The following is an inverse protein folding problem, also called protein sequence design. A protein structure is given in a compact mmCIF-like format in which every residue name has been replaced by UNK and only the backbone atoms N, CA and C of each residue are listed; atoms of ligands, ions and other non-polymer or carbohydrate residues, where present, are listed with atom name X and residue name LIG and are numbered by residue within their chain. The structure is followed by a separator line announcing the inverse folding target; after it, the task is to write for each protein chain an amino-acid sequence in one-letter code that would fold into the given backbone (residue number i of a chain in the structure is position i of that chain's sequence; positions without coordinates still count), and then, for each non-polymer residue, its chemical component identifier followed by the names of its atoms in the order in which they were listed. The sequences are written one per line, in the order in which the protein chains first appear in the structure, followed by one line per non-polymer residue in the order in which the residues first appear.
data_IF_058500972558
#
_entry.id   IF_058500972558
#
_cell.length_a   1.000
_cell.length_b   1.000
_cell.length_c   1.000
_cell.angle_alpha   90.00
_cell.angle_beta   90.00
_cell.angle_gamma   90.00
#
_symmetry.space_group_name_H-M   'P 1'
#
loop_
_entity.id
_entity.type
_entity.pdbx_description
1 polymer ?
#
# COMPACT_ATOMS: atom_id res chain seq x y z
N UNK A 1 17.75 -31.90 7.93
CA UNK A 1 17.44 -30.50 8.62
C UNK A 1 17.45 -29.14 7.79
N UNK A 2 16.85 -29.15 6.25
CA UNK A 2 17.01 -28.40 5.50
C UNK A 2 16.25 -27.09 6.09
N UNK A 3 17.01 -25.91 6.24
CA UNK A 3 16.77 -24.58 7.08
C UNK A 3 15.38 -24.16 6.42
N UNK A 4 13.91 -23.93 6.05
CA UNK A 4 13.62 -23.07 5.31
C UNK A 4 14.07 -21.72 5.14
N UNK A 5 14.81 -21.54 4.03
CA UNK A 5 14.91 -20.16 3.28
C UNK A 5 13.60 -18.99 3.13
N UNK A 6 13.45 -18.84 4.11
CA UNK A 6 11.86 -17.56 4.31
C UNK A 6 12.98 -16.42 3.05
N UNK A 7 12.09 -16.52 2.05
CA UNK A 7 12.60 -15.70 0.78
C UNK A 7 12.22 -14.20 1.24
N UNK A 8 13.43 -13.62 0.73
CA UNK A 8 13.69 -12.48 1.39
C UNK A 8 12.33 -11.10 0.29
N UNK A 9 11.58 -10.25 0.97
CA UNK A 9 10.80 -8.97 0.47
C UNK A 9 11.78 -8.34 -0.65
N UNK A 10 12.83 -8.35 -0.71
CA UNK A 10 13.44 -7.71 -2.01
C UNK A 10 13.25 -9.12 -3.33
N UNK A 11 13.48 -10.08 -2.71
CA UNK A 11 13.20 -11.26 -4.09
C UNK A 11 11.67 -10.80 -4.41
N UNK A 12 10.83 -11.25 -3.25
CA UNK A 12 9.24 -11.06 -3.68
C UNK A 12 9.40 -9.90 -4.85
N UNK A 13 9.66 -8.44 -4.27
CA UNK A 13 9.08 -7.27 -5.07
C UNK A 13 9.99 -7.56 -6.37
N UNK A 14 11.03 -7.86 -6.60
CA UNK A 14 11.98 -7.87 -7.88
C UNK A 14 11.25 -8.90 -8.78
N UNK A 15 10.51 -10.20 -8.48
CA UNK A 15 9.87 -11.34 -9.22
C UNK A 15 8.47 -10.53 -9.50
N UNK A 16 7.82 -10.07 -8.70
CA UNK A 16 6.43 -9.58 -9.02
C UNK A 16 6.70 -8.00 -9.70
N UNK A 17 7.68 -7.06 -9.57
CA UNK A 17 7.81 -6.20 -10.65
C UNK A 17 8.30 -6.91 -11.77
N UNK A 18 9.11 -7.50 -11.77
CA UNK A 18 9.49 -8.45 -13.30
C UNK A 18 8.26 -8.91 -14.03
N UNK A 19 7.34 -9.66 -13.51
CA UNK A 19 6.85 -10.57 -14.13
C UNK A 19 4.84 -9.66 -14.31
N UNK A 20 5.21 -8.43 -13.76
CA UNK A 20 4.00 -7.01 -14.30
C UNK A 20 4.84 -6.70 -15.49
N UNK A 21 6.10 -6.43 -15.35
CA UNK A 21 7.00 -6.11 -16.60
C UNK A 21 6.48 -6.64 -17.91
N UNK A 22 6.61 -7.72 -17.70
CA UNK A 22 6.75 -9.07 -18.62
C UNK A 22 5.29 -9.03 -19.82
N UNK A 23 4.20 -9.11 -18.52
CA UNK A 23 2.65 -8.96 -18.55
C UNK A 23 1.85 -7.90 -19.34
N UNK A 24 2.94 -5.95 -19.37
CA UNK A 24 2.57 -5.32 -19.20
C UNK A 24 1.07 -4.97 -18.83
N UNK A 25 0.72 -5.56 -17.39
CA UNK A 25 -0.62 -4.87 -17.02
C UNK A 25 0.08 -3.75 -16.33
N UNK A 26 -0.80 -2.95 -15.60
CA UNK A 26 -1.17 -2.24 -14.66
C UNK A 26 -1.53 -2.33 -13.37
N UNK A 27 -1.32 -1.73 -12.40
CA UNK A 27 -1.96 -2.47 -11.23
C UNK A 27 -3.33 -2.34 -11.14
N UNK A 28 -3.82 -1.23 -11.81
CA UNK A 28 -5.38 -1.26 -11.52
C UNK A 28 -6.13 -2.34 -12.61
N UNK A 29 -5.53 -3.06 -13.60
CA UNK A 29 -5.87 -4.16 -13.84
C UNK A 29 -5.67 -5.49 -12.85
N UNK A 30 -4.28 -5.39 -12.19
CA UNK A 30 -3.93 -6.28 -11.57
C UNK A 30 -5.20 -5.96 -10.19
N UNK A 31 -5.46 -5.10 -9.74
CA UNK A 31 -6.77 -4.99 -8.70
C UNK A 31 -7.72 -5.52 -8.97
N UNK A 32 -8.41 -4.74 -10.35
CA UNK A 32 -9.58 -5.90 -10.62
C UNK A 32 -9.72 -7.18 -10.78
N UNK A 33 -8.28 -7.90 -11.11
CA UNK A 33 -7.92 -9.50 -11.03
C UNK A 33 -8.23 -10.11 -9.84
N UNK A 34 -8.20 -9.25 -8.83
CA UNK A 34 -7.89 -10.25 -7.57
C UNK A 34 -8.72 -8.99 -6.57
N UNK A 35 -9.44 -8.33 -7.02
CA UNK A 35 -10.83 -7.51 -6.33
C UNK A 35 -10.32 -6.52 -5.07
N UNK A 36 -8.73 -6.20 -5.57
CA UNK A 36 -8.57 -4.60 -4.61
C UNK A 36 -7.87 -3.67 -5.27
N UNK A 37 -7.74 -2.13 -4.44
CA UNK A 37 -7.77 -1.25 -5.19
C UNK A 37 -6.17 -1.42 -5.59
N UNK A 38 -5.80 -0.49 -6.48
CA UNK A 38 -4.51 -0.22 -7.40
C UNK A 38 -3.30 -0.41 -6.17
N UNK A 39 -3.60 0.42 -5.36
CA UNK A 39 -2.65 0.98 -4.43
C UNK A 39 -2.22 -0.23 -2.98
N UNK A 40 -3.34 -1.01 -2.98
CA UNK A 40 -3.27 -2.41 -2.09
C UNK A 40 -2.57 -3.34 -2.60
N UNK A 41 -2.94 -3.49 -4.19
CA UNK A 41 -1.90 -4.02 -4.77
C UNK A 41 -0.43 -3.76 -5.09
N UNK A 42 -0.04 -2.32 -5.27
CA UNK A 42 1.00 -2.19 -5.04
C UNK A 42 2.51 -2.50 -3.69
N UNK A 43 1.07 -1.93 -2.84
CA UNK A 43 1.11 -2.16 -1.35
C UNK A 43 1.95 -3.76 -0.97
N UNK A 44 0.94 -4.60 -1.61
CA UNK A 44 1.47 -5.80 -1.65
C UNK A 44 2.84 -6.57 -2.27
N UNK A 45 3.23 -5.64 -3.60
CA UNK A 45 4.07 -5.90 -4.41
C UNK A 45 5.54 -5.54 -3.56
N UNK A 46 5.30 -4.78 -2.36
CA UNK A 46 6.36 -4.11 -2.06
C UNK A 46 6.35 -4.32 -0.36
N UNK A 47 6.03 -5.84 -0.37
CA UNK A 47 5.62 -6.71 0.66
C UNK A 47 5.40 -6.01 1.93
N UNK A 48 4.12 -4.97 2.14
CA UNK A 48 3.89 -3.94 2.72
C UNK A 48 2.61 -4.78 3.17
N UNK A 49 1.63 -5.39 2.42
CA UNK A 49 0.51 -5.90 2.71
C UNK A 49 0.59 -7.83 2.80
N UNK A 50 -0.54 -8.35 3.29
CA UNK A 50 -0.36 -9.65 3.49
C UNK A 50 -1.65 -9.79 2.00
N UNK A 51 -1.36 -11.38 1.60
CA UNK A 51 -1.69 -11.81 0.65
C UNK A 51 -2.87 -13.02 0.87
N UNK A 52 -4.27 -12.41 0.69
CA UNK A 52 -4.68 -14.05 0.94
C UNK A 52 -4.45 -15.18 -0.29
N UNK A 53 -4.99 -16.58 -0.10
CA UNK A 53 -5.02 -17.56 -1.09
C UNK A 53 -6.05 -16.89 -2.19
N UNK A 54 -6.71 -16.09 -2.18
CA UNK A 54 -7.07 -15.79 -3.35
C UNK A 54 -6.45 -14.48 -3.92
N UNK A 55 -5.69 -13.51 -3.16
CA UNK A 55 -4.87 -12.72 -3.99
C UNK A 55 -4.00 -13.77 -4.87
N UNK A 56 -3.20 -14.74 -4.26
CA UNK A 56 -1.61 -15.49 -4.36
C UNK A 56 -2.47 -16.01 -5.79
N UNK A 57 -3.90 -17.15 -5.91
CA UNK A 57 -4.28 -17.20 -6.97
C UNK A 57 -4.45 -16.67 -8.21
N UNK A 58 -5.03 -15.60 -7.97
CA UNK A 58 -5.15 -14.42 -8.80
C UNK A 58 -3.81 -13.70 -9.47
N UNK A 59 -2.78 -13.36 -8.79
CA UNK A 59 -1.95 -12.89 -9.25
C UNK A 59 -1.03 -13.75 -9.91
N UNK A 60 -1.14 -15.45 -9.46
CA UNK A 60 -0.55 -16.39 -10.15
C UNK A 60 -0.69 -15.97 -11.86
N UNK A 61 -2.16 -16.43 -11.62
CA UNK A 61 -3.00 -16.77 -12.97
C UNK A 61 -2.28 -15.19 -13.83
N UNK A 62 -2.98 -13.84 -13.55
CA UNK A 62 -2.45 -12.91 -13.94
C UNK A 62 -0.81 -12.28 -14.83
N UNK A 63 -0.01 -12.96 -13.57
CA UNK A 63 1.19 -12.42 -13.80
C UNK A 63 2.06 -13.69 -14.58
N UNK A 64 1.49 -15.19 -14.71
CA UNK A 64 2.16 -16.07 -15.25
C UNK A 64 3.38 -17.09 -13.88
N UNK A 65 3.09 -16.52 -12.97
CA UNK A 65 4.22 -17.01 -12.14
C UNK A 65 3.44 -18.10 -10.39
N UNK A 66 4.45 -19.32 -11.06
CA UNK A 66 4.05 -20.11 -10.18
C UNK A 66 3.65 -20.38 -8.98
N UNK A 67 2.26 -20.75 -8.63
CA UNK A 67 1.72 -20.09 -7.10
C UNK A 67 2.31 -20.60 -6.44
N UNK A 68 3.10 -21.77 -5.92
CA UNK A 68 4.34 -22.39 -4.93
C UNK A 68 5.12 -21.75 -4.45
N UNK A 69 5.51 -20.89 -5.76
CA UNK A 69 6.79 -19.71 -5.35
C UNK A 69 5.89 -18.28 -4.71
N UNK A 70 4.93 -17.89 -5.17
CA UNK A 70 4.36 -16.96 -4.70
C UNK A 70 3.46 -17.28 -2.92
N UNK A 71 3.35 -18.46 -3.37
CA UNK A 71 2.99 -18.96 -1.84
C UNK A 71 4.16 -18.87 -0.74
N UNK A 72 4.80 -19.46 -1.11
CA UNK A 72 6.29 -19.61 -0.67
C UNK A 72 7.20 -18.10 0.17
N UNK A 73 6.75 -17.43 -0.71
CA UNK A 73 7.25 -15.41 -0.74
C UNK A 73 6.06 -15.01 0.44
N UNK A 74 4.63 -15.03 0.59
CA UNK A 74 3.42 -14.51 0.90
C UNK A 74 2.92 -15.61 2.31
N UNK A 75 4.22 -16.34 2.71
CA UNK A 75 3.84 -16.83 3.80
C UNK A 75 4.21 -15.72 5.11
N UNK A 76 3.50 -16.24 6.37
CA UNK A 76 3.45 -15.82 7.37
C UNK A 76 3.25 -13.77 7.22
N UNK A 77 3.38 -13.31 8.45
CA UNK A 77 2.79 -11.95 8.56
C UNK A 77 3.80 -11.42 7.53
N UNK A 78 3.67 -9.79 7.06
CA UNK A 78 4.40 -8.91 6.45
C UNK A 78 5.38 -8.22 7.80
N UNK A 79 6.74 -7.77 7.39
CA UNK A 79 7.41 -7.00 8.25
C UNK A 79 7.33 -5.22 7.39
N UNK A 80 6.04 -4.46 8.30
CA UNK A 80 5.73 -3.54 7.63
C UNK A 80 7.05 -2.73 7.77
N UNK A 81 6.68 -0.99 6.83
CA UNK A 81 7.98 -0.11 7.52
C UNK A 81 9.45 0.07 7.02
N UNK A 82 9.21 -1.19 6.56
CA UNK A 82 11.08 -1.18 5.82
C UNK A 82 11.34 -1.25 4.44
N UNK A 83 10.48 -0.18 3.26
CA UNK A 83 10.87 -0.34 2.52
C UNK A 83 10.82 1.29 1.73
N UNK A 84 11.17 2.17 2.94
CA UNK A 84 11.67 3.43 2.45
C UNK A 84 12.11 3.93 4.05
N UNK A 85 13.70 4.17 3.73
CA UNK A 85 14.33 4.69 4.80
C UNK A 85 13.44 5.92 4.91
N UNK A 86 14.26 6.81 6.20
CA UNK A 86 13.33 7.92 7.13
C UNK A 86 14.56 9.04 7.15
N UNK A 87 14.85 10.02 6.39
CA UNK A 87 13.33 10.68 6.00
C UNK A 87 13.86 10.04 4.70
N UNK A 88 12.80 9.74 3.11
CA UNK A 88 12.28 9.50 2.59
C UNK A 88 13.28 10.01 1.38
N UNK A 89 14.24 9.57 0.54
CA UNK A 89 14.92 10.18 -0.05
C UNK A 89 14.61 10.38 -2.03
N UNK A 90 13.47 9.61 -2.29
CA UNK A 90 12.85 9.51 -3.35
C UNK A 90 11.43 10.71 -3.39
N UNK A 91 11.95 11.94 -4.60
CA UNK A 91 11.38 12.82 -4.82
C UNK A 91 9.95 12.85 -4.00
N UNK A 92 9.19 12.25 -4.84
CA UNK A 92 7.49 12.21 -4.77
C UNK A 92 7.11 11.38 -3.24
N UNK A 93 7.82 10.59 -3.36
CA UNK A 93 7.11 10.09 -1.76
C UNK A 93 7.93 11.50 -0.51
N UNK A 94 8.79 12.01 -0.75
CA UNK A 94 9.52 12.69 0.36
C UNK A 94 7.87 14.27 0.43
N UNK A 95 7.63 14.21 -0.70
CA UNK A 95 6.54 15.47 -0.91
C UNK A 95 5.62 14.87 0.14
N UNK A 96 5.16 13.21 -0.07
CA UNK A 96 3.97 13.32 0.96
C UNK A 96 4.77 13.44 2.79
N UNK A 97 5.87 12.96 3.02
CA UNK A 97 6.60 13.33 3.97
C UNK A 97 6.09 14.79 4.35
N UNK A 98 6.44 15.79 3.70
CA UNK A 98 6.45 17.09 3.33
C UNK A 98 5.44 17.97 3.82
N UNK A 99 3.99 17.62 3.45
CA UNK A 99 2.73 17.18 3.64
C UNK A 99 1.93 17.18 5.58
N UNK A 100 2.69 15.96 5.93
CA UNK A 100 2.82 15.56 6.90
C UNK A 100 3.54 16.75 7.82
N UNK A 101 4.44 17.38 7.53
CA UNK A 101 5.67 17.97 8.38
C UNK A 101 4.75 19.37 8.66
N UNK A 102 4.35 19.59 7.41
CA UNK A 102 3.51 21.03 7.27
C UNK A 102 2.47 21.14 7.70
N UNK A 103 1.51 20.18 7.65
CA UNK A 103 0.02 20.35 8.28
C UNK A 103 -0.42 19.47 9.13
N UNK A 104 0.62 18.47 9.71
CA UNK A 104 0.02 17.27 11.11
C UNK A 104 -0.32 18.33 12.18
N UNK A 105 -0.17 19.49 12.65
CA UNK A 105 -0.38 20.21 13.43
C UNK A 105 -2.43 20.83 12.87
N UNK A 106 -2.21 21.01 11.69
CA UNK A 106 -3.09 21.37 11.54
C UNK A 106 -4.60 20.14 10.81
N UNK A 107 -4.15 19.47 10.67
CA UNK A 107 -4.74 17.79 10.74
C UNK A 107 -5.46 17.56 12.17
N UNK A 108 -4.61 17.17 13.04
CA UNK A 108 -4.64 17.58 14.12
C UNK A 108 -5.96 18.34 14.73
N UNK A 109 -5.62 19.46 14.95
CA UNK A 109 -6.69 20.45 15.53
C UNK A 109 -7.89 20.54 14.72
N UNK A 110 -8.35 20.34 13.65
CA UNK A 110 -9.08 20.33 13.14
C UNK A 110 -10.31 19.03 13.22
N UNK A 111 -9.41 17.50 13.88
CA UNK A 111 -9.66 16.32 13.57
C UNK A 111 -10.54 16.20 15.17
N UNK A 112 -9.42 17.31 16.03
CA UNK A 112 -9.88 17.21 17.15
C UNK A 112 -10.96 18.17 17.38
N UNK A 113 -11.39 19.18 16.78
CA UNK A 113 -12.74 19.62 16.81
C UNK A 113 -14.20 18.97 16.04
N UNK A 114 -13.77 18.29 15.00
CA UNK A 114 -14.61 17.59 14.34
C UNK A 114 -15.15 16.15 15.47
N UNK A 115 -14.16 15.65 15.95
CA UNK A 115 -14.54 14.22 16.49
C UNK A 115 -14.02 13.67 17.97
N UNK A 116 -13.46 15.09 18.26
CA UNK A 116 -13.38 15.32 20.08
C UNK A 116 -11.53 14.31 20.01
N UNK A 117 -11.40 14.02 21.12
CA UNK A 117 -10.26 13.54 21.74
C UNK A 117 -9.56 11.49 21.35
N UNK A 118 -8.82 11.56 20.01
CA UNK A 118 -8.73 9.99 19.52
C UNK A 118 -7.72 10.43 18.14
N UNK A 119 -7.84 9.09 17.25
CA UNK A 119 -6.81 9.45 16.02
C UNK A 119 -7.85 8.63 15.18
N UNK A 120 -7.57 9.10 13.94
CA UNK A 120 -7.81 8.46 12.86
C UNK A 120 -6.78 6.83 12.62
N UNK A 121 -7.37 5.61 12.79
CA UNK A 121 -6.41 4.71 12.39
C UNK A 121 -5.94 4.81 11.10
N UNK A 122 -5.00 4.09 10.87
CA UNK A 122 -4.02 3.81 9.89
C UNK A 122 -4.32 1.96 9.65
N UNK A 123 -5.35 1.49 10.50
CA UNK A 123 -5.24 -0.61 10.33
C UNK A 123 -6.41 -0.94 9.45
N UNK A 124 -7.43 0.07 10.36
CA UNK A 124 -9.06 0.46 9.81
C UNK A 124 -9.16 0.88 8.71
N UNK A 125 -8.57 1.23 7.60
CA UNK A 125 -7.79 2.12 7.05
C UNK A 125 -8.28 1.52 5.23
N UNK A 126 -8.46 2.47 4.99
CA UNK A 126 -7.99 2.49 3.05
C UNK A 126 -7.54 3.99 2.08
N UNK A 127 -7.03 3.68 1.33
CA UNK A 127 -6.91 4.90 0.70
C UNK A 127 -6.67 4.71 -0.93
N UNK A 128 -6.75 5.79 -1.66
CA UNK A 128 -6.79 5.39 -2.97
C UNK A 128 -5.74 6.83 -3.62
N UNK A 129 -5.67 6.46 -5.31
CA UNK A 129 -5.14 7.20 -6.28
C UNK A 129 -6.10 7.57 -7.28
N UNK A 130 -6.46 9.01 -7.59
CA UNK A 130 -7.54 9.71 -8.62
C UNK A 130 -6.67 10.56 -9.36
N UNK A 131 -6.68 10.32 -10.83
CA UNK A 131 -6.08 11.13 -11.35
C UNK A 131 -7.36 12.53 -11.94
N UNK A 132 -7.23 13.53 -11.61
CA UNK A 132 -8.28 14.85 -11.98
C UNK A 132 -7.67 15.62 -12.72
N UNK A 133 -8.56 16.27 -14.00
CA UNK A 133 -7.88 17.48 -14.78
C UNK A 133 -9.18 18.34 -14.08
N UNK A 134 -8.49 19.89 -14.00
CA UNK A 134 -9.70 20.88 -14.11
C UNK A 134 -9.88 21.64 -15.32
N UNK A 135 -10.82 22.67 -14.82
CA UNK A 135 -11.38 22.91 -16.22
C UNK A 135 -10.47 24.02 -16.69
N UNK A 136 -9.08 24.49 -16.28
CA UNK A 136 -7.85 24.92 -17.03
C UNK A 136 -7.07 24.02 -17.44
N UNK A 137 -7.26 22.41 -17.42
CA UNK A 137 -6.65 21.65 -17.92
C UNK A 137 -5.36 21.64 -17.32
N UNK A 138 -5.34 22.04 -16.10
CA UNK A 138 -4.20 21.09 -15.42
C UNK A 138 -4.42 19.80 -14.45
N UNK A 139 -3.28 18.92 -14.76
CA UNK A 139 -3.82 17.56 -14.23
C UNK A 139 -3.10 17.47 -12.33
N UNK A 140 -4.11 17.28 -11.54
CA UNK A 140 -4.16 17.21 -10.19
C UNK A 140 -3.66 15.58 -9.86
N UNK A 141 -2.83 14.92 -8.63
CA UNK A 141 -3.13 13.74 -8.36
C UNK A 141 -4.18 13.69 -6.82
N UNK A 142 -5.47 13.51 -6.99
CA UNK A 142 -6.09 13.35 -5.55
C UNK A 142 -5.67 12.11 -4.83
N UNK A 143 -5.29 12.05 -3.78
CA UNK A 143 -4.70 11.24 -2.69
C UNK A 143 -5.90 10.99 -1.41
N UNK A 144 -6.46 9.62 -1.70
CA UNK A 144 -7.96 9.52 -0.82
C UNK A 144 -6.75 9.18 0.58
N UNK A 145 -7.34 9.68 1.86
CA UNK A 145 -7.09 8.77 3.10
C UNK A 145 -8.48 8.57 3.79
N UNK A 146 -8.53 7.46 4.04
CA UNK A 146 -9.96 6.98 4.59
C UNK A 146 -9.92 6.27 6.09
N UNK A 147 -9.39 6.57 6.94
CA UNK A 147 -9.38 5.98 8.34
C UNK A 147 -10.95 5.61 9.55
N UNK A 148 -10.93 4.58 10.07
CA UNK A 148 -11.90 4.71 11.16
C UNK A 148 -11.60 5.71 12.38
N UNK A 149 -12.80 6.62 12.89
CA UNK A 149 -12.26 7.12 13.55
C UNK A 149 -12.12 6.53 15.19
N UNK A 150 -10.99 6.44 15.98
CA UNK A 150 -11.15 5.76 17.00
C UNK A 150 -10.64 6.75 18.47
N UNK A 151 -11.71 6.49 19.79
CA UNK A 151 -11.56 7.73 20.29
C UNK A 151 -10.83 7.18 21.41
N UNK A 152 -9.94 8.15 22.63
CA UNK A 152 -9.04 7.32 23.50
C UNK A 152 -10.44 7.06 24.64
N UNK A 153 -9.97 5.48 25.38
CA UNK A 153 -11.11 5.37 26.35
C UNK A 153 -10.20 5.92 27.72
N UNK A 154 -11.15 6.09 28.20
CA UNK A 154 -10.63 6.94 29.77
C UNK A 154 -10.99 5.52 31.00
N UNK A 155 -9.66 4.98 31.28
CA UNK A 155 -10.13 4.14 32.12
C UNK A 155 -9.00 4.69 34.00
#
# INVERSE_FOLDING_TARGET
MAGNAQTSRAELTALLVQAKRNSKLSFEELGSAIGRDEVAVAALFYGQHHASPEDIAGLSRVLQVDPGLLHAHFTGYPERGTGVDMPPKEPLIYRLYEIVQNYGQAYKAVINEKFGDGIMSAIAFSTKVDKEVDEQGVTWVNISMRGKWLPFSRF
#
